data_IF_083962783745
#
_entry.id   IF_083962783745
#
_cell.length_a   1.000
_cell.length_b   1.000
_cell.length_c   1.000
_cell.angle_alpha   90.00
_cell.angle_beta   90.00
_cell.angle_gamma   90.00
#
_symmetry.space_group_name_H-M   'P 1'
#
loop_
_entity.id
_entity.type
_entity.pdbx_description
1 polymer ?
#
# COMPACT_ATOMS: atom_id res chain seq x y z
N UNK A 1 -16.69 -3.17 -3.30
CA UNK A 1 -16.46 -4.85 -2.67
C UNK A 1 -14.87 -4.85 -2.68
N UNK A 2 -14.33 -4.78 -1.44
CA UNK A 2 -12.50 -4.61 -1.28
C UNK A 2 -11.80 -6.03 -1.74
N UNK A 3 -11.04 -5.82 -2.53
CA UNK A 3 -10.79 -6.72 -3.01
C UNK A 3 -10.53 -8.06 -2.33
N UNK A 4 -10.33 -9.49 -3.50
CA UNK A 4 -10.26 -10.79 -1.88
C UNK A 4 -8.99 -11.17 -2.32
N UNK A 5 -8.72 -11.90 -1.37
CA UNK A 5 -7.25 -12.06 -1.18
C UNK A 5 -7.21 -13.64 -1.61
N UNK A 6 -6.18 -14.10 -2.69
CA UNK A 6 -6.16 -15.10 -3.44
C UNK A 6 -5.01 -15.76 -2.90
N UNK A 7 -5.08 -17.14 -3.26
CA UNK A 7 -3.59 -18.07 -2.89
C UNK A 7 -2.85 -18.08 -4.48
N UNK A 8 -2.22 -18.57 -4.68
CA UNK A 8 -1.12 -19.25 -6.03
C UNK A 8 -2.10 -20.04 -6.83
N UNK A 9 -3.55 -20.59 -6.17
CA UNK A 9 -4.17 -21.88 -6.91
C UNK A 9 -5.64 -21.12 -7.12
N UNK A 10 -5.25 -20.34 -6.62
CA UNK A 10 -7.00 -18.49 -7.06
C UNK A 10 -7.94 -18.97 -6.48
N UNK A 11 -7.56 -19.55 -5.43
CA UNK A 11 -9.01 -19.86 -4.13
C UNK A 11 -8.80 -18.40 -3.44
N UNK A 12 -9.97 -18.02 -3.46
CA UNK A 12 -10.72 -16.94 -2.31
C UNK A 12 -10.35 -16.82 -0.77
N UNK A 13 -10.24 -15.93 -0.32
CA UNK A 13 -10.34 -15.75 1.09
C UNK A 13 -10.59 -14.31 1.62
N UNK A 14 -11.62 -14.68 2.93
CA UNK A 14 -12.31 -13.96 3.82
C UNK A 14 -11.06 -13.58 4.48
N UNK A 15 -10.18 -12.16 4.48
CA UNK A 15 -9.65 -11.59 5.54
C UNK A 15 -10.13 -10.73 6.37
N UNK A 16 -10.56 -11.83 7.35
CA UNK A 16 -11.01 -11.01 8.75
C UNK A 16 -9.73 -10.45 9.74
N UNK A 17 -8.96 -10.49 9.43
CA UNK A 17 -7.40 -9.89 10.64
C UNK A 17 -7.33 -8.45 9.56
N UNK A 18 -7.58 -8.19 8.49
CA UNK A 18 -7.36 -6.78 7.86
C UNK A 18 -5.49 -7.07 7.51
N UNK A 19 -5.08 -8.26 7.28
CA UNK A 19 -3.49 -8.71 7.35
C UNK A 19 -3.49 -9.06 8.29
N UNK A 20 -2.63 -7.95 8.85
CA UNK A 20 -2.40 -7.82 10.53
C UNK A 20 -2.72 -7.02 11.37
N UNK A 21 -3.76 -6.54 11.16
CA UNK A 21 -4.21 -5.39 11.81
C UNK A 21 -4.11 -3.89 10.97
N UNK A 22 -3.54 -4.26 9.42
CA UNK A 22 -3.26 -3.09 9.12
C UNK A 22 -4.05 -2.68 7.30
N UNK A 23 -5.05 -3.31 6.97
CA UNK A 23 -5.79 -3.18 5.56
C UNK A 23 -6.50 -2.66 6.32
N UNK A 24 -7.25 -1.42 6.82
CA UNK A 24 -8.69 -1.08 7.24
C UNK A 24 -9.37 -0.98 6.02
N UNK A 25 -8.75 -0.06 4.96
CA UNK A 25 -9.58 0.30 3.62
C UNK A 25 -9.90 -1.06 2.74
N UNK A 26 -9.56 -2.15 2.81
CA UNK A 26 -9.44 -3.06 2.07
C UNK A 26 -8.22 -3.24 1.18
N UNK A 27 -8.21 -4.58 0.65
CA UNK A 27 -7.00 -4.90 -0.34
C UNK A 27 -6.99 -4.31 -2.13
N UNK A 28 -6.26 -4.48 -2.59
CA UNK A 28 -5.94 -3.99 -4.38
C UNK A 28 -6.51 -2.38 -4.81
N UNK A 29 -6.65 -1.28 -3.30
CA UNK A 29 -6.59 -0.21 -4.02
C UNK A 29 -6.01 0.75 -4.94
N UNK A 30 -5.95 0.40 -6.30
CA UNK A 30 -5.72 1.18 -7.15
C UNK A 30 -5.35 2.46 -7.18
N UNK A 31 -5.89 3.45 -6.24
CA UNK A 31 -5.39 4.97 -6.11
C UNK A 31 -4.06 4.82 -5.22
N UNK A 32 -4.09 4.05 -4.06
CA UNK A 32 -2.82 3.91 -3.12
C UNK A 32 -1.84 3.66 -4.27
N UNK A 33 -1.68 2.86 -5.48
CA UNK A 33 -1.01 2.01 -5.98
C UNK A 33 -0.12 3.65 -7.19
N UNK A 34 -1.01 4.42 -7.45
CA UNK A 34 -1.18 5.32 -8.24
C UNK A 34 -0.47 6.71 -7.55
N UNK A 35 -1.21 7.19 -6.04
CA UNK A 35 -0.42 8.11 -5.78
C UNK A 35 1.42 7.67 -4.91
N UNK A 36 1.50 6.33 -5.04
CA UNK A 36 2.98 5.71 -4.31
C UNK A 36 3.83 5.84 -5.53
N UNK A 37 3.06 6.27 -7.40
CA UNK A 37 4.05 5.69 -7.51
C UNK A 37 4.87 6.54 -8.37
N UNK A 38 4.23 8.06 -8.11
CA UNK A 38 5.16 9.21 -8.73
C UNK A 38 6.55 8.86 -7.78
N UNK A 39 6.04 9.35 -6.46
CA UNK A 39 7.22 9.55 -5.56
C UNK A 39 8.64 8.48 -5.26
N UNK A 40 7.40 7.31 -5.14
CA UNK A 40 8.80 5.82 -4.68
C UNK A 40 9.48 5.66 -6.64
N UNK A 41 9.11 6.73 -7.56
CA UNK A 41 9.78 6.29 -8.80
C UNK A 41 11.25 7.77 -9.11
N UNK A 42 10.43 8.55 -8.08
CA UNK A 42 11.57 9.68 -7.78
C UNK A 42 12.56 9.42 -6.98
N UNK A 43 12.19 9.44 -5.91
CA UNK A 43 12.49 9.60 -4.66
C UNK A 43 12.45 8.01 -3.80
N UNK A 44 13.21 6.86 -3.98
CA UNK A 44 12.82 5.76 -3.43
C UNK A 44 12.79 5.60 -1.47
N UNK A 45 14.15 6.44 -1.05
CA UNK A 45 14.66 6.39 0.04
C UNK A 45 15.15 7.66 0.38
N UNK A 46 15.18 8.68 1.35
CA UNK A 46 16.03 9.51 1.47
C UNK A 46 15.63 10.00 2.95
N UNK A 47 17.12 9.93 3.94
CA UNK A 47 16.94 10.31 5.14
C UNK A 47 16.60 11.72 5.55
N UNK A 48 15.52 12.19 6.48
CA UNK A 48 15.30 13.33 7.11
C UNK A 48 16.18 14.12 7.94
N UNK A 49 17.05 13.62 8.22
CA UNK A 49 18.04 14.56 9.28
C UNK A 49 18.32 15.49 8.89
N UNK A 50 17.08 16.79 8.79
CA UNK A 50 17.71 18.23 8.58
C UNK A 50 17.09 18.99 7.40
N UNK A 51 16.49 17.76 6.60
CA UNK A 51 15.87 18.03 5.26
C UNK A 51 14.68 17.26 5.20
N UNK A 52 13.54 17.96 3.88
CA UNK A 52 12.41 17.18 3.65
C UNK A 52 12.00 17.28 1.93
N UNK A 53 11.03 16.84 1.74
CA UNK A 53 10.13 16.32 0.46
C UNK A 53 8.65 16.09 0.51
N UNK A 54 8.30 16.67 -0.13
CA UNK A 54 6.78 16.19 -0.95
C UNK A 54 6.78 14.61 -0.78
N UNK A 55 5.72 13.75 -0.26
CA UNK A 55 4.95 14.48 0.62
C UNK A 55 4.66 14.40 2.30
N UNK A 56 6.60 13.92 2.81
CA UNK A 56 6.93 13.82 3.70
C UNK A 56 7.91 15.49 4.08
N UNK A 57 7.48 16.11 5.12
CA UNK A 57 8.00 17.15 5.44
C UNK A 57 9.36 17.68 4.63
#
# INVERSE_FOLDING_TARGET
>A
MKAPVFDADGKHYLDGLSGLFAVDIGHGRRELAMAAERPMSQLGFFPLWGFGHEPGI
#
